data_IF_460994365411
#
_entry.id   IF_460994365411
#
_cell.length_a   1.000
_cell.length_b   1.000
_cell.length_c   1.000
_cell.angle_alpha   90.00
_cell.angle_beta   90.00
_cell.angle_gamma   90.00
#
_symmetry.space_group_name_H-M   'P 1'
#
loop_
_entity.id
_entity.type
_entity.pdbx_description
1 polymer ?
#
# COMPACT_ATOMS: atom_id res chain seq x y z
N UNK A 1 -0.97 49.65 53.89
CA UNK A 1 -0.21 48.33 54.11
C UNK A 1 -0.65 47.48 53.07
N UNK A 2 0.33 47.33 52.05
CA UNK A 2 1.66 46.54 52.65
C UNK A 2 1.23 45.39 52.83
N UNK A 3 1.78 44.30 51.42
CA UNK A 3 2.91 44.04 51.24
C UNK A 3 2.82 42.89 49.98
N UNK A 4 3.58 42.97 49.10
CA UNK A 4 3.28 41.85 47.78
C UNK A 4 3.98 40.98 47.72
N UNK A 5 4.26 40.56 46.82
CA UNK A 5 4.44 38.49 46.77
C UNK A 5 5.91 38.04 47.18
N UNK A 6 6.09 36.54 47.22
CA UNK A 6 7.20 36.05 47.31
C UNK A 6 7.64 35.72 46.03
N UNK A 7 8.78 36.26 45.16
CA UNK A 7 9.16 35.40 44.44
C UNK A 7 10.24 35.50 45.23
N UNK A 8 11.69 34.28 44.76
CA UNK A 8 12.96 33.97 45.02
C UNK A 8 12.88 32.38 44.09
N UNK A 9 13.97 32.16 43.69
CA UNK A 9 15.09 32.75 42.37
C UNK A 9 15.88 31.87 42.26
N UNK A 10 16.44 31.82 41.14
CA UNK A 10 17.81 31.16 40.34
C UNK A 10 18.53 29.63 41.33
N UNK A 11 18.83 28.90 40.28
CA UNK A 11 20.26 29.36 39.83
C UNK A 11 20.95 27.85 38.67
N UNK A 12 21.56 28.28 37.33
CA UNK A 12 22.16 27.63 36.48
C UNK A 12 23.28 27.36 37.42
N UNK A 13 24.12 26.37 36.95
CA UNK A 13 25.66 26.15 37.16
C UNK A 13 26.44 24.71 37.68
N UNK A 14 26.53 23.57 36.71
CA UNK A 14 27.38 22.95 37.27
C UNK A 14 28.56 22.00 36.43
N UNK A 15 29.53 22.83 36.19
CA UNK A 15 30.57 22.33 34.80
C UNK A 15 31.43 21.26 35.05
N UNK A 16 31.87 20.89 33.70
CA UNK A 16 33.17 20.14 33.09
C UNK A 16 33.68 18.68 33.48
N UNK A 17 33.85 18.72 32.37
CA UNK A 17 35.09 17.57 31.71
C UNK A 17 34.72 16.55 31.55
N UNK A 18 34.95 15.25 30.62
CA UNK A 18 36.47 14.56 30.22
C UNK A 18 36.28 15.12 28.34
N UNK A 19 37.49 15.47 27.63
CA UNK A 19 37.52 15.93 26.48
C UNK A 19 38.63 14.40 26.30
N UNK A 20 38.21 14.23 24.64
CA UNK A 20 39.86 13.94 24.10
C UNK A 20 40.18 11.98 24.11
N UNK A 21 39.63 11.77 22.81
CA UNK A 21 40.75 10.94 22.32
C UNK A 21 40.48 10.78 20.27
N UNK A 22 40.89 12.07 19.91
CA UNK A 22 41.21 12.14 18.18
C UNK A 22 42.75 11.05 18.21
N UNK A 23 42.70 10.19 17.41
CA UNK A 23 43.62 10.23 16.54
C UNK A 23 43.63 9.43 15.27
N UNK A 24 43.98 10.05 14.40
CA UNK A 24 44.25 9.70 12.95
C UNK A 24 45.22 8.48 13.09
N UNK A 25 44.76 7.43 11.62
CA UNK A 25 46.22 6.90 10.90
C UNK A 25 45.24 7.03 9.34
N UNK A 26 45.99 7.66 8.47
CA UNK A 26 46.26 7.72 7.01
C UNK A 26 46.91 6.33 6.37
N UNK A 27 46.17 5.66 5.24
CA UNK A 27 46.82 5.30 4.13
C UNK A 27 48.23 4.30 3.98
N UNK A 28 48.14 3.17 3.65
CA UNK A 28 49.05 3.06 2.37
C UNK A 28 49.14 1.67 1.77
N UNK A 29 49.31 1.75 0.42
CA UNK A 29 48.86 0.78 -0.67
C UNK A 29 50.46 0.20 -0.63
N UNK A 30 50.11 -0.95 -0.81
CA UNK A 30 51.16 -2.01 -2.10
C UNK A 30 50.81 -3.53 -1.74
N UNK A 31 50.29 -4.28 -2.68
CA UNK A 31 51.06 -5.03 -3.79
C UNK A 31 51.75 -5.95 -3.24
N UNK A 32 51.04 -6.98 -3.39
CA UNK A 32 52.24 -8.77 -3.33
C UNK A 32 51.22 -9.39 -4.68
N UNK A 33 51.62 -9.19 -5.67
CA UNK A 33 51.39 -10.08 -6.66
C UNK A 33 51.53 -11.81 -5.95
N UNK A 34 50.97 -12.52 -6.60
CA UNK A 34 50.80 -14.14 -7.10
C UNK A 34 50.52 -14.49 -7.77
N UNK A 35 51.36 -14.96 -9.18
CA UNK A 35 50.39 -16.10 -10.37
C UNK A 35 50.04 -17.69 -9.66
N UNK A 36 49.01 -17.77 -10.25
CA UNK A 36 48.75 -18.84 -10.91
C UNK A 36 47.78 -18.88 -12.02
N UNK A 37 48.64 -19.64 -12.88
CA UNK A 37 48.95 -20.14 -14.35
C UNK A 37 47.72 -21.15 -14.17
N UNK A 38 46.32 -21.14 -14.87
CA UNK A 38 45.41 -21.32 -15.76
C UNK A 38 45.49 -21.66 -17.18
N UNK A 39 45.74 -22.53 -18.04
CA UNK A 39 45.87 -22.54 -19.59
C UNK A 39 44.31 -22.08 -19.82
N UNK A 40 44.34 -21.30 -20.39
CA UNK A 40 42.92 -21.06 -22.29
C UNK A 40 43.41 -21.73 -23.08
N UNK A 41 42.53 -22.42 -23.43
CA UNK A 41 43.33 -22.74 -25.44
C UNK A 41 42.43 -22.05 -26.10
N UNK A 42 43.18 -22.01 -27.33
CA UNK A 42 42.40 -21.00 -28.01
C UNK A 42 41.58 -21.88 -28.99
N UNK A 43 40.17 -21.12 -29.28
CA UNK A 43 39.43 -21.27 -29.67
C UNK A 43 39.61 -21.00 -31.22
N UNK A 44 39.98 -21.84 -31.83
CA UNK A 44 39.78 -21.43 -33.46
C UNK A 44 38.78 -20.99 -33.76
N UNK A 45 38.59 -19.48 -34.38
CA UNK A 45 37.44 -18.93 -34.92
C UNK A 45 37.69 -19.77 -36.80
N UNK A 46 36.04 -19.59 -36.96
CA UNK A 46 35.89 -20.30 -38.29
C UNK A 46 35.80 -19.00 -39.16
N UNK A 47 35.90 -19.21 -40.18
CA UNK A 47 35.51 -18.29 -41.07
C UNK A 47 33.98 -17.99 -41.74
N UNK A 48 33.66 -16.99 -41.63
CA UNK A 48 32.01 -16.88 -42.60
C UNK A 48 31.73 -17.72 -43.45
N UNK A 49 31.10 -18.51 -44.11
CA UNK A 49 30.29 -18.79 -45.18
C UNK A 49 29.83 -17.84 -45.81
N UNK A 50 29.83 -17.78 -47.46
CA UNK A 50 29.33 -17.12 -48.55
C UNK A 50 27.96 -17.75 -48.42
N UNK A 51 27.00 -16.93 -48.28
CA UNK A 51 25.79 -17.36 -48.42
C UNK A 51 25.11 -16.64 -49.68
N UNK A 52 24.84 -17.52 -50.90
CA UNK A 52 24.21 -16.91 -52.05
C UNK A 52 22.88 -16.41 -52.02
N UNK A 53 22.92 -15.19 -52.58
CA UNK A 53 21.69 -14.31 -53.24
C UNK A 53 20.46 -15.23 -53.61
N UNK A 54 19.21 -15.37 -52.70
CA UNK A 54 18.28 -15.95 -53.09
C UNK A 54 17.03 -15.08 -53.13
N UNK A 55 17.11 -14.49 -54.65
CA UNK A 55 16.06 -13.94 -54.09
C UNK A 55 14.40 -14.41 -53.60
N UNK A 56 13.87 -13.98 -52.55
CA UNK A 56 12.37 -14.31 -52.09
C UNK A 56 11.84 -13.01 -52.60
N UNK A 57 10.42 -13.12 -53.60
CA UNK A 57 9.74 -12.42 -54.01
C UNK A 57 8.80 -12.89 -52.53
N UNK A 58 8.20 -12.48 -51.27
CA UNK A 58 7.61 -12.75 -50.70
C UNK A 58 6.44 -11.65 -50.37
N UNK A 59 5.40 -11.67 -51.04
CA UNK A 59 4.05 -10.92 -50.82
C UNK A 59 3.91 -10.69 -49.58
N UNK A 60 4.27 -9.22 -49.07
CA UNK A 60 3.24 -8.20 -47.96
C UNK A 60 2.06 -8.48 -48.07
N UNK A 61 1.66 -9.67 -47.20
CA UNK A 61 0.30 -9.68 -46.65
C UNK A 61 0.50 -8.55 -45.58
N UNK A 62 -0.11 -7.31 -45.15
CA UNK A 62 0.17 -6.78 -43.90
C UNK A 62 -0.96 -7.71 -43.08
N UNK A 63 -0.13 -8.09 -41.83
CA UNK A 63 -0.28 -8.43 -40.79
C UNK A 63 -1.16 -7.52 -39.75
N UNK A 64 -2.66 -7.06 -40.28
CA UNK A 64 -2.47 -6.07 -39.28
C UNK A 64 -2.80 -6.54 -38.44
N UNK A 65 -2.11 -6.53 -37.13
CA UNK A 65 -2.46 -7.23 -36.11
C UNK A 65 -3.59 -5.81 -36.02
N UNK A 66 -4.91 -6.25 -35.66
CA UNK A 66 -5.91 -5.85 -35.02
C UNK A 66 -5.79 -5.61 -33.76
N UNK A 67 -5.69 -4.64 -32.61
CA UNK A 67 -5.45 -4.76 -31.21
C UNK A 67 -7.38 -5.25 -30.79
N UNK A 68 -7.00 -6.54 -29.57
CA UNK A 68 -8.46 -6.86 -29.50
C UNK A 68 -9.32 -5.91 -28.97
N UNK A 69 -10.73 -6.05 -29.51
CA UNK A 69 -11.28 -4.81 -29.11
C UNK A 69 -11.51 -4.80 -27.70
N UNK A 70 -10.92 -3.95 -26.60
CA UNK A 70 -11.41 -4.19 -25.45
C UNK A 70 -13.00 -3.99 -25.05
N UNK A 71 -13.45 -4.98 -24.00
CA UNK A 71 -15.10 -5.38 -23.84
C UNK A 71 -15.28 -3.85 -22.83
N UNK A 72 -16.29 -3.36 -23.51
CA UNK A 72 -17.06 -1.83 -22.67
C UNK A 72 -17.45 -2.46 -21.45
N UNK A 73 -17.52 -3.46 -20.83
CA UNK A 73 -18.53 -3.88 -19.48
C UNK A 73 -17.49 -4.07 -18.37
N UNK A 74 -16.05 -4.21 -18.33
CA UNK A 74 -15.11 -4.45 -17.20
C UNK A 74 -15.30 -2.51 -16.86
N UNK A 75 -14.94 -2.32 -15.74
CA UNK A 75 -14.95 -1.25 -14.94
C UNK A 75 -12.98 -1.26 -14.91
N UNK A 76 -12.46 -0.15 -15.98
CA UNK A 76 -11.16 0.33 -15.95
C UNK A 76 -10.96 0.76 -14.75
N UNK A 77 -10.20 0.75 -13.43
CA UNK A 77 -9.60 1.30 -12.34
C UNK A 77 -8.85 2.69 -12.94
N UNK A 78 -9.87 3.74 -13.26
CA UNK A 78 -8.52 4.78 -13.30
C UNK A 78 -7.60 4.82 -12.17
N UNK A 79 -6.26 4.61 -12.69
CA UNK A 79 -5.30 5.09 -12.09
C UNK A 79 -5.32 6.43 -12.13
N UNK A 80 -6.08 7.08 -10.99
CA UNK A 80 -5.83 8.40 -10.74
C UNK A 80 -4.09 8.71 -10.36
N UNK A 81 -3.75 9.97 -10.40
CA UNK A 81 -2.53 9.69 -9.28
C UNK A 81 -2.92 9.77 -7.85
N UNK A 82 -2.05 8.94 -6.93
CA UNK A 82 -1.99 8.76 -5.57
C UNK A 82 -2.45 10.58 -4.89
N UNK A 83 -3.70 10.43 -3.89
CA UNK A 83 -4.26 12.04 -2.95
C UNK A 83 -3.38 11.91 -1.98
N UNK A 84 -2.29 12.72 -2.14
CA UNK A 84 -1.36 13.43 -1.40
C UNK A 84 -1.90 14.75 -1.07
N UNK A 85 -2.10 14.29 0.58
CA UNK A 85 -2.98 15.62 1.13
C UNK A 85 -1.84 15.62 2.70
N UNK A 86 -1.96 17.09 3.04
CA UNK A 86 -1.42 17.15 4.80
C UNK A 86 -2.08 16.52 5.77
N UNK A 87 -1.83 16.50 6.94
CA UNK A 87 -2.72 16.27 7.84
C UNK A 87 -3.63 17.24 8.34
N UNK A 88 -3.21 18.44 8.00
CA UNK A 88 -4.89 19.82 8.45
C UNK A 88 -5.73 19.39 7.11
N UNK A 89 -5.26 19.66 6.12
CA UNK A 89 -6.24 19.18 4.98
C UNK A 89 -7.00 18.06 5.22
N UNK A 90 -6.42 17.20 5.45
CA UNK A 90 -7.30 15.65 5.84
C UNK A 90 -8.20 16.05 7.02
N UNK A 91 -7.84 16.67 8.34
CA UNK A 91 -8.61 17.17 9.14
C UNK A 91 -9.84 18.47 8.41
N UNK A 92 -9.50 19.14 8.03
CA UNK A 92 -10.95 19.78 7.14
C UNK A 92 -11.67 18.94 6.48
N UNK A 93 -10.99 17.63 5.95
CA UNK A 93 -11.78 16.42 4.47
C UNK A 93 -12.67 15.78 5.78
N UNK A 94 -12.39 15.14 6.52
CA UNK A 94 -12.84 13.98 7.20
C UNK A 94 -12.90 14.37 8.21
N UNK A 95 -14.20 13.48 9.14
CA UNK A 95 -14.34 13.37 10.41
C UNK A 95 -13.34 13.03 11.27
N UNK A 96 -13.71 13.41 12.37
CA UNK A 96 -12.03 13.14 13.60
C UNK A 96 -12.03 11.67 14.03
N UNK A 97 -13.26 10.43 13.70
CA UNK A 97 -13.23 9.48 13.83
C UNK A 97 -12.58 8.70 12.84
N UNK A 98 -13.16 9.24 11.19
CA UNK A 98 -12.41 9.18 9.93
C UNK A 98 -10.87 9.54 10.07
N UNK A 99 -10.64 10.57 10.84
CA UNK A 99 -9.26 10.92 10.44
C UNK A 99 -8.29 9.63 11.02
N UNK A 100 -8.91 10.00 12.65
CA UNK A 100 -8.12 8.73 13.61
C UNK A 100 -7.95 7.34 13.20
N UNK A 101 -9.28 6.56 12.21
CA UNK A 101 -8.83 5.28 11.62
C UNK A 101 -8.12 5.64 10.50
N UNK A 102 -8.44 6.83 9.22
CA UNK A 102 -7.70 6.67 8.31
C UNK A 102 -6.44 7.00 8.04
N UNK A 103 -5.93 7.66 8.98
CA UNK A 103 -4.94 8.57 9.11
C UNK A 103 -3.57 8.14 10.14
N UNK A 104 -4.55 7.63 11.70
CA UNK A 104 -3.31 7.30 12.42
C UNK A 104 -3.72 5.74 12.83
N UNK A 105 -4.49 5.19 11.88
CA UNK A 105 -4.64 3.24 12.21
C UNK A 105 -5.74 3.42 13.12
N UNK A 106 -6.33 4.05 14.15
CA UNK A 106 -7.21 4.40 14.67
C UNK A 106 -7.94 2.63 14.32
N UNK A 107 -8.71 1.90 15.38
CA UNK A 107 -9.41 0.65 14.97
C UNK A 107 -11.00 0.69 15.77
N UNK A 108 -11.97 1.42 15.34
CA UNK A 108 -13.57 1.64 15.31
C UNK A 108 -13.98 0.52 16.68
N UNK A 109 -14.40 0.53 18.05
CA UNK A 109 -15.07 -0.99 18.56
C UNK A 109 -15.99 -1.53 17.66
N UNK A 110 -15.78 -3.16 18.29
CA UNK A 110 -16.95 -3.74 17.40
C UNK A 110 -18.05 -3.52 17.78
N UNK A 111 -18.82 -4.00 16.83
CA UNK A 111 -20.29 -3.79 16.56
C UNK A 111 -21.17 -2.39 16.59
N UNK A 112 -20.40 -1.32 16.47
CA UNK A 112 -20.61 0.02 16.09
C UNK A 112 -20.63 1.04 14.94
N UNK A 113 -20.51 -0.04 14.07
CA UNK A 113 -20.31 0.95 12.61
C UNK A 113 -21.49 0.58 11.98
N UNK A 114 -21.93 1.78 11.35
CA UNK A 114 -23.02 1.52 10.07
C UNK A 114 -23.14 0.16 9.09
N UNK A 115 -22.17 -0.26 8.67
CA UNK A 115 -21.86 -0.77 7.80
C UNK A 115 -21.70 -2.59 8.15
N UNK A 116 -21.95 -2.58 9.45
CA UNK A 116 -21.67 -4.19 10.23
C UNK A 116 -22.66 -5.01 9.56
N UNK A 117 -24.01 -4.66 9.95
CA UNK A 117 -25.28 -5.44 9.33
C UNK A 117 -25.62 -4.91 8.03
N UNK A 118 -25.22 -3.86 7.11
CA UNK A 118 -25.75 -3.79 5.89
C UNK A 118 -25.52 -4.59 4.92
N UNK A 119 -26.65 -4.92 4.06
CA UNK A 119 -26.93 -5.34 3.05
C UNK A 119 -27.18 -5.17 1.97
N UNK A 120 -27.80 -3.82 1.53
CA UNK A 120 -27.57 -3.20 0.30
C UNK A 120 -27.26 -3.64 -0.46
N UNK A 121 -27.80 -3.68 -2.45
CA UNK A 121 -26.63 -3.63 -3.51
C UNK A 121 -25.93 -2.56 -3.44
N UNK A 122 -24.79 -2.78 -3.80
CA UNK A 122 -23.66 -1.19 -4.07
C UNK A 122 -22.20 -1.44 -4.15
N UNK A 123 -21.97 -0.32 -4.10
CA UNK A 123 -20.23 -0.20 -3.95
C UNK A 123 -19.72 0.51 -2.43
N UNK A 124 -19.15 -0.33 -1.95
CA UNK A 124 -18.36 0.49 -1.03
C UNK A 124 -17.15 1.29 -1.38
N UNK A 125 -17.20 2.44 -0.97
CA UNK A 125 -16.21 3.83 -1.27
C UNK A 125 -15.29 4.10 -0.03
N UNK A 126 -14.01 4.58 -0.65
CA UNK A 126 -13.19 5.22 0.94
C UNK A 126 -13.96 6.19 1.35
N UNK A 127 -14.10 6.30 2.49
CA UNK A 127 -14.40 8.01 2.90
C UNK A 127 -13.47 8.77 2.69
N UNK A 128 -12.12 8.81 2.69
CA UNK A 128 -11.30 9.90 2.41
C UNK A 128 -11.10 9.90 1.00
N UNK A 129 -11.26 9.25 0.20
CA UNK A 129 -10.84 9.63 -1.47
C UNK A 129 -11.80 9.11 -2.31
N UNK A 130 -12.96 8.74 -1.95
CA UNK A 130 -14.23 8.11 -2.85
C UNK A 130 -13.57 6.76 -3.29
N UNK A 131 -12.42 6.26 -3.84
CA UNK A 131 -12.33 5.21 -4.48
C UNK A 131 -12.72 4.59 -4.07
N UNK A 132 -13.83 3.33 -5.30
CA UNK A 132 -14.19 2.32 -4.58
C UNK A 132 -13.45 1.04 -4.25
N UNK A 133 -13.26 0.66 -3.33
CA UNK A 133 -13.14 -0.47 -2.13
C UNK A 133 -13.13 -1.65 -2.08
N UNK A 134 -14.60 -2.18 -2.12
CA UNK A 134 -15.55 -3.46 -2.21
C UNK A 134 -16.95 -3.31 -3.03
N UNK A 135 -16.96 -4.42 -3.48
CA UNK A 135 -18.59 -4.44 -3.92
C UNK A 135 -19.90 -5.48 -2.92
N UNK A 136 -20.71 -5.19 -2.52
CA UNK A 136 -21.90 -5.48 -1.67
C UNK A 136 -21.90 -7.54 -2.22
N UNK A 137 -21.33 -8.08 -2.98
CA UNK A 137 -21.64 -8.87 -3.62
C UNK A 137 -20.47 -10.03 -2.47
N UNK A 138 -19.06 -9.42 -2.68
CA UNK A 138 -18.67 -9.88 -1.97
C UNK A 138 -18.54 -9.78 -0.37
N UNK A 139 -19.18 -8.81 0.36
CA UNK A 139 -19.85 -8.78 1.69
C UNK A 139 -20.05 -9.56 2.50
N UNK A 140 -19.85 -10.03 3.79
CA UNK A 140 -20.43 -11.65 4.22
C UNK A 140 -20.46 -11.25 5.38
N UNK A 141 -21.26 -11.90 6.11
CA UNK A 141 -21.27 -12.23 8.34
C UNK A 141 -20.22 -13.26 8.22
N UNK A 142 -18.85 -12.65 8.74
CA UNK A 142 -18.08 -13.31 9.61
C UNK A 142 -18.21 -13.08 10.86
N UNK A 143 -19.72 -12.79 12.13
CA UNK A 143 -19.26 -12.09 12.98
C UNK A 143 -18.11 -12.01 14.19
N UNK A 144 -17.47 -11.18 13.24
CA UNK A 144 -16.02 -10.56 13.89
C UNK A 144 -16.36 -9.10 14.63
N UNK A 145 -17.68 -8.71 14.15
CA UNK A 145 -18.09 -7.03 14.84
C UNK A 145 -17.53 -6.26 13.56
N UNK A 146 -17.35 -6.53 12.31
CA UNK A 146 -16.16 -5.49 11.51
C UNK A 146 -17.47 -5.17 10.48
N UNK A 147 -17.98 -4.66 9.58
CA UNK A 147 -17.84 -5.41 8.11
C UNK A 147 -16.77 -5.99 7.42
N UNK A 148 -17.36 -6.99 7.05
CA UNK A 148 -16.34 -8.74 6.56
C UNK A 148 -16.46 -8.48 4.67
N UNK A 149 -15.33 -8.31 4.15
CA UNK A 149 -15.47 -8.73 2.65
C UNK A 149 -14.17 -10.02 2.55
N UNK A 150 -14.79 -10.81 1.76
CA UNK A 150 -13.82 -11.91 0.93
C UNK A 150 -12.96 -11.39 -0.16
N UNK A 151 -13.13 -10.31 -0.78
CA UNK A 151 -12.48 -9.68 -1.99
C UNK A 151 -12.59 -8.22 -2.34
N UNK A 152 -11.76 -7.84 -2.72
CA UNK A 152 -11.62 -5.89 -2.99
C UNK A 152 -12.16 -6.22 -4.79
N UNK A 153 -12.22 -4.96 -4.80
CA UNK A 153 -12.11 -4.55 -6.27
C UNK A 153 -10.48 -4.09 -6.49
N UNK A 154 -10.43 -5.00 -7.90
CA UNK A 154 -9.36 -5.35 -8.45
C UNK A 154 -8.12 -4.02 -8.02
N UNK A 155 -6.98 -4.04 -7.25
CA UNK A 155 -5.78 -2.77 -7.43
C UNK A 155 -6.11 -1.86 -6.15
N UNK A 156 -7.38 -1.77 -5.86
CA UNK A 156 -8.11 -1.08 -4.80
C UNK A 156 -7.65 -1.06 -3.54
N UNK A 157 -6.54 -1.92 -2.92
CA UNK A 157 -5.87 -2.35 -1.51
C UNK A 157 -4.65 -2.30 -1.84
N UNK A 158 -3.93 -2.29 -0.60
CA UNK A 158 -2.01 -2.76 -0.50
C UNK A 158 -2.21 -3.17 0.66
N UNK A 159 -1.67 -4.40 0.26
CA UNK A 159 -1.35 -5.25 1.38
C UNK A 159 0.07 -4.83 2.41
N UNK A 160 0.20 -4.23 3.78
CA UNK A 160 1.42 -4.53 4.50
C UNK A 160 1.28 -5.36 6.27
N UNK A 161 2.38 -5.46 5.89
CA UNK A 161 2.94 -6.36 7.35
C UNK A 161 2.54 -5.37 8.42
N UNK A 162 2.46 -6.09 9.62
CA UNK A 162 1.65 -5.14 10.77
C UNK A 162 2.25 -6.01 11.72
N UNK A 163 3.43 -5.41 12.35
CA UNK A 163 3.96 -6.11 13.49
C UNK A 163 3.52 -5.84 15.17
N UNK A 164 2.83 -4.55 14.88
CA UNK A 164 2.08 -3.91 16.07
C UNK A 164 1.70 -5.26 17.45
N UNK A 165 1.53 -4.89 18.44
CA UNK A 165 1.08 -5.43 19.57
C UNK A 165 1.54 -7.16 19.67
N UNK A 166 2.59 -7.13 19.77
CA UNK A 166 3.43 -8.17 19.66
C UNK A 166 2.81 -9.82 18.65
N UNK A 167 2.06 -9.36 17.62
CA UNK A 167 1.42 -10.16 16.64
C UNK A 167 1.63 -9.68 15.12
N UNK A 168 2.20 -10.75 13.98
CA UNK A 168 2.00 -9.97 12.53
C UNK A 168 0.71 -10.51 12.14
N UNK A 169 0.26 -9.89 11.15
CA UNK A 169 -0.75 -8.97 11.17
C UNK A 169 -0.58 -8.45 9.76
N UNK A 170 -1.59 -8.48 8.43
CA UNK A 170 -1.92 -8.01 7.13
C UNK A 170 -2.30 -6.59 7.01
N UNK A 171 -2.05 -5.27 7.23
CA UNK A 171 -2.54 -4.49 6.94
C UNK A 171 -3.34 -4.26 5.68
N UNK A 172 -4.71 -3.45 5.33
CA UNK A 172 -4.84 -3.42 4.42
C UNK A 172 -5.17 -1.71 4.07
N UNK A 173 -5.05 -1.36 3.48
CA UNK A 173 -4.77 0.40 3.36
C UNK A 173 -5.56 0.68 1.72
N UNK A 174 -5.75 2.09 1.50
CA UNK A 174 -6.81 1.71 -0.02
C UNK A 174 -5.38 2.53 -0.55
N UNK A 175 -5.27 1.66 -1.75
CA UNK A 175 -4.30 2.37 -3.02
C UNK A 175 -4.08 3.56 -3.25
N UNK A 176 -5.50 4.25 -3.28
CA UNK A 176 -5.48 5.82 -4.01
C UNK A 176 -4.95 6.78 -2.93
N UNK A 177 -4.94 6.49 -1.79
CA UNK A 177 -4.95 7.73 -0.53
C UNK A 177 -3.83 7.05 0.67
N UNK A 178 -3.79 5.77 0.64
CA UNK A 178 -2.79 5.40 1.64
C UNK A 178 -3.53 5.17 3.14
N UNK A 179 -5.09 5.32 3.26
CA UNK A 179 -5.82 5.42 4.23
C UNK A 179 -5.84 3.68 4.91
N UNK A 180 -5.70 3.73 5.60
CA UNK A 180 -6.00 2.78 6.86
C UNK A 180 -7.31 2.24 6.62
N UNK A 181 -7.67 0.98 6.66
CA UNK A 181 -9.07 0.51 6.37
C UNK A 181 -9.04 -0.94 7.52
N UNK A 182 -8.12 -1.42 7.74
CA UNK A 182 -8.46 -2.87 8.66
C UNK A 182 -7.45 -3.63 8.43
N UNK A 183 -7.59 -4.99 8.59
CA UNK A 183 -6.78 -6.18 8.24
C UNK A 183 -7.63 -7.29 7.43
N UNK A 184 -6.65 -8.26 6.78
CA UNK A 184 -6.70 -9.26 5.93
C UNK A 184 -6.54 -10.25 7.04
N UNK A 185 -7.26 -11.11 6.91
CA UNK A 185 -7.23 -12.68 7.59
C UNK A 185 -7.08 -13.52 6.47
N UNK A 186 -6.55 -14.81 6.39
CA UNK A 186 -6.57 -16.03 5.24
C UNK A 186 -6.65 -17.26 5.81
N UNK A 187 -7.15 -18.03 5.32
CA UNK A 187 -7.19 -19.60 5.68
C UNK A 187 -8.13 -19.74 7.07
N UNK A 188 -9.07 -18.81 7.05
CA UNK A 188 -10.13 -19.27 8.11
C UNK A 188 -11.29 -19.86 8.25
N UNK A 189 -11.28 -21.27 6.98
CA UNK A 189 -12.36 -21.84 6.75
C UNK A 189 -13.43 -21.63 6.50
N UNK A 190 -13.86 -19.72 5.87
CA UNK A 190 -15.38 -19.29 5.35
C UNK A 190 -15.34 -20.10 4.05
N UNK A 191 -16.24 -20.17 3.89
CA UNK A 191 -17.50 -21.04 2.61
C UNK A 191 -17.21 -19.73 1.54
N UNK A 192 -16.40 -18.75 1.11
CA UNK A 192 -16.03 -17.99 0.48
C UNK A 192 -15.23 -18.48 -0.68
N UNK A 193 -14.97 -18.21 -1.89
CA UNK A 193 -14.38 -18.59 -2.99
C UNK A 193 -12.57 -17.94 -2.56
N UNK A 194 -12.18 -17.06 -1.65
CA UNK A 194 -11.14 -16.72 -1.53
C UNK A 194 -10.03 -17.54 -0.13
N UNK A 195 -10.97 -17.77 0.60
CA UNK A 195 -11.10 -18.15 2.12
C UNK A 195 -10.30 -16.68 2.57
N UNK A 196 -10.35 -15.40 2.26
CA UNK A 196 -10.05 -14.22 2.73
C UNK A 196 -11.08 -13.51 3.19
N UNK A 197 -10.08 -13.13 4.43
CA UNK A 197 -11.38 -11.93 5.11
C UNK A 197 -10.93 -10.45 5.36
N UNK A 198 -11.36 -9.72 4.59
CA UNK A 198 -10.94 -8.58 5.05
C UNK A 198 -12.35 -7.78 6.01
N UNK A 199 -11.25 -7.69 7.28
CA UNK A 199 -11.99 -7.16 8.20
C UNK A 199 -11.73 -5.44 8.60
N UNK A 200 -12.70 -4.71 8.09
CA UNK A 200 -12.53 -3.47 7.54
C UNK A 200 -13.78 -2.66 8.64
N UNK A 201 -12.68 -1.21 9.06
CA UNK A 201 -13.84 -0.53 9.35
C UNK A 201 -14.81 0.25 8.87
N UNK A 202 -16.07 0.60 9.66
CA UNK A 202 -17.28 0.85 9.11
C UNK A 202 -17.06 2.66 8.60
N UNK A 203 -16.57 3.11 9.84
CA UNK A 203 -15.49 4.79 9.69
C UNK A 203 -15.16 4.94 8.33
N UNK A 204 -14.70 4.01 7.86
CA UNK A 204 -13.66 4.34 6.57
C UNK A 204 -14.33 3.85 5.47
N UNK A 205 -15.93 3.67 5.43
CA UNK A 205 -16.71 3.37 4.05
C UNK A 205 -17.48 4.35 4.24
N UNK A 206 -17.65 4.92 2.65
CA UNK A 206 -19.07 5.45 2.47
C UNK A 206 -19.35 4.30 0.85
N UNK A 207 -20.93 4.46 1.18
CA UNK A 207 -21.82 3.41 0.15
C UNK A 207 -22.52 4.12 -0.80
N UNK A 208 -22.80 3.98 -1.89
CA UNK A 208 -23.51 4.13 -3.18
C UNK A 208 -24.14 3.05 -3.63
N UNK A 209 -25.77 2.80 -3.51
CA UNK A 209 -26.60 2.00 -3.94
C UNK A 209 -26.55 2.10 -5.65
N UNK A 210 -26.41 0.50 -5.86
CA UNK A 210 -26.65 0.02 -7.05
C UNK A 210 -28.47 0.43 -7.94
N UNK A 211 -29.30 1.07 -6.73
CA UNK A 211 -30.11 0.95 -7.15
C UNK A 211 -30.64 2.66 -7.18
N UNK A 212 -31.58 2.89 -8.32
CA UNK A 212 -31.41 4.68 -8.40
C UNK A 212 -32.43 5.11 -7.60
N UNK A 213 -32.15 5.85 -6.62
CA UNK A 213 -32.55 6.61 -5.28
C UNK A 213 -34.19 6.77 -6.10
N UNK A 214 -35.35 6.27 -5.69
CA UNK A 214 -36.87 6.75 -6.45
C UNK A 214 -36.87 8.27 -5.91
N UNK A 215 -36.97 9.08 -6.57
CA UNK A 215 -37.39 10.60 -6.26
C UNK A 215 -38.79 10.83 -5.69
#
# INVERSE_FOLDING_TARGET
MALLPVTTNMSAASRMRAAARFTTMLASRSCVLNLCNAAIRPIRARPPARSSRALFIASHRQFTTRAPDADPTEPVIQHRARVTLSDDEWRHRLTPEEFLVLRRGATEPPGTGEYVKHTADGVYHCAGCDAPLYKSTTKFDSGCGWPAFYDAVPGAVTRREDRSHGMTRVEIRCSSCDGHLGHVFHGEGFPTPTDDRHCVNSVCLSFTSAKPVAQ
#
